data_IF_908220960165
#
_entry.id   IF_908220960165
#
_cell.length_a   1.000
_cell.length_b   1.000
_cell.length_c   1.000
_cell.angle_alpha   90.00
_cell.angle_beta   90.00
_cell.angle_gamma   90.00
#
_symmetry.space_group_name_H-M   'P 1'
#
loop_
_entity.id
_entity.type
_entity.pdbx_description
1 polymer ?
#
# COMPACT_ATOMS: atom_id res chain seq x y z
N UNK A 1 -10.03 -19.07 5.92
CA UNK A 1 -9.51 -17.97 6.21
C UNK A 1 -8.14 -18.10 5.49
N UNK A 2 -7.62 -19.73 5.48
CA UNK A 2 -6.12 -19.70 4.48
C UNK A 2 -6.33 -19.24 3.21
N UNK A 3 -7.72 -19.93 2.65
CA UNK A 3 -8.05 -19.80 1.06
C UNK A 3 -7.75 -18.10 0.21
N UNK A 4 -8.17 -17.35 1.48
CA UNK A 4 -7.88 -15.94 1.24
C UNK A 4 -7.08 -15.34 1.00
N UNK A 5 -5.78 -15.73 2.31
CA UNK A 5 -4.41 -15.92 2.60
C UNK A 5 -3.89 -16.09 0.93
N UNK A 6 -4.01 -17.32 0.76
CA UNK A 6 -3.32 -18.41 -0.81
C UNK A 6 -3.73 -17.37 -1.63
N UNK A 7 -4.89 -16.63 -2.32
CA UNK A 7 -5.90 -16.22 -3.10
C UNK A 7 -4.68 -15.09 -3.14
N UNK A 8 -3.97 -14.51 -2.46
CA UNK A 8 -3.28 -13.61 -2.21
C UNK A 8 -1.80 -13.34 -2.08
N UNK A 9 -1.08 -15.08 -1.60
CA UNK A 9 0.42 -15.05 -1.56
C UNK A 9 0.68 -15.58 -3.70
N UNK A 10 -0.41 -16.14 -3.73
CA UNK A 10 -0.74 -16.31 -5.49
C UNK A 10 -0.58 -15.38 -6.56
N UNK A 11 -1.47 -14.50 -6.05
CA UNK A 11 -1.62 -13.37 -7.12
C UNK A 11 -0.71 -12.16 -6.30
N UNK A 12 0.18 -12.03 -5.55
CA UNK A 12 0.86 -10.98 -5.32
C UNK A 12 1.05 -10.24 -6.15
N UNK A 13 2.16 -10.25 -7.05
CA UNK A 13 3.11 -9.74 -7.77
C UNK A 13 1.64 -8.67 -8.89
N UNK A 14 0.43 -9.23 -9.07
CA UNK A 14 -0.50 -8.72 -9.85
C UNK A 14 -0.91 -7.85 -9.06
N UNK A 15 -1.56 -8.04 -7.89
CA UNK A 15 -2.44 -7.58 -7.20
C UNK A 15 -1.69 -6.24 -6.75
N UNK A 16 0.07 -6.25 -6.70
CA UNK A 16 0.87 -5.49 -6.24
C UNK A 16 0.68 -4.42 -7.14
N UNK A 17 0.98 -4.92 -8.35
CA UNK A 17 1.41 -4.07 -9.52
C UNK A 17 -0.16 -3.02 -9.73
N UNK A 18 -1.09 -3.70 -9.25
CA UNK A 18 -2.51 -2.72 -10.16
C UNK A 18 -2.85 -1.85 -9.07
N UNK A 19 -2.52 -1.86 -7.45
CA UNK A 19 -2.78 -0.94 -6.71
C UNK A 19 -1.63 0.31 -6.70
N UNK A 20 -0.11 -0.45 -7.09
CA UNK A 20 0.90 0.87 -6.76
C UNK A 20 1.26 1.17 -7.82
N UNK A 21 1.42 0.57 -9.56
CA UNK A 21 1.59 1.22 -10.50
C UNK A 21 0.65 1.40 -11.41
N UNK A 22 -0.92 0.25 -11.59
CA UNK A 22 -1.43 0.93 -12.05
C UNK A 22 -1.65 0.62 -13.62
N UNK A 23 -2.12 0.28 -14.76
CA UNK A 23 -2.25 -0.02 -15.88
C UNK A 23 -2.19 0.98 -17.33
N UNK A 24 -1.86 0.36 -18.14
CA UNK A 24 -2.14 1.88 -19.40
C UNK A 24 -1.25 2.68 -19.41
N UNK A 25 -1.57 3.77 -20.13
CA UNK A 25 -1.19 5.06 -20.42
C UNK A 25 -0.40 6.00 -19.57
N UNK A 26 -1.20 5.91 -18.29
CA UNK A 26 -1.37 6.14 -17.24
C UNK A 26 -0.82 5.64 -16.34
N UNK A 27 -0.18 4.89 -15.97
CA UNK A 27 0.39 3.52 -15.17
C UNK A 27 1.68 4.75 -14.39
N UNK A 28 1.73 4.66 -13.26
CA UNK A 28 2.70 5.28 -12.51
C UNK A 28 4.11 4.84 -13.00
N UNK A 29 5.09 5.47 -13.28
CA UNK A 29 6.94 5.03 -13.49
C UNK A 29 7.80 5.35 -12.39
N UNK A 30 7.21 6.36 -11.51
CA UNK A 30 8.30 7.18 -10.41
C UNK A 30 6.86 7.77 -9.19
N UNK A 31 7.35 7.16 -7.66
CA UNK A 31 6.49 7.63 -6.57
C UNK A 31 7.40 9.18 -5.85
N UNK A 32 7.23 10.24 -5.98
CA UNK A 32 7.58 11.28 -5.23
C UNK A 32 6.54 10.82 -3.68
N UNK A 33 7.46 10.86 -2.44
CA UNK A 33 6.70 11.61 -1.20
C UNK A 33 8.02 12.57 -0.71
N UNK A 34 7.21 13.36 0.01
CA UNK A 34 7.71 14.63 0.78
C UNK A 34 6.70 14.13 2.21
N UNK A 35 7.74 14.30 2.95
CA UNK A 35 8.01 14.18 4.59
C UNK A 35 8.14 15.63 4.72
N UNK A 36 7.17 16.16 5.64
CA UNK A 36 7.23 17.51 6.82
C UNK A 36 7.55 17.07 8.01
N UNK A 37 8.28 18.02 8.48
CA UNK A 37 8.88 17.30 10.22
C UNK A 37 8.63 18.68 10.51
N UNK A 38 7.54 18.53 11.25
CA UNK A 38 6.96 19.79 12.18
C UNK A 38 8.07 20.44 13.69
N UNK A 39 8.73 19.34 13.97
CA UNK A 39 10.09 19.48 14.87
C UNK A 39 10.99 20.71 14.30
N UNK A 40 11.74 20.18 12.92
CA UNK A 40 12.70 20.89 12.28
C UNK A 40 12.06 21.82 11.35
N UNK A 41 11.03 22.17 11.35
CA UNK A 41 10.30 22.97 10.67
C UNK A 41 11.05 22.69 8.88
N UNK A 42 11.18 21.32 8.39
CA UNK A 42 11.79 21.22 7.30
C UNK A 42 11.19 19.93 6.76
N UNK A 43 11.36 20.16 5.25
CA UNK A 43 10.38 19.44 3.92
C UNK A 43 11.78 18.06 4.00
N UNK A 44 11.27 17.02 3.71
CA UNK A 44 12.56 15.86 2.92
C UNK A 44 11.64 15.49 2.23
N UNK A 45 12.37 15.22 1.02
CA UNK A 45 11.74 14.50 -0.10
C UNK A 45 12.56 12.87 -0.83
N UNK A 46 11.99 11.83 -1.01
CA UNK A 46 12.33 10.95 -1.85
C UNK A 46 11.70 10.88 -3.30
N UNK A 47 12.48 10.54 -4.39
CA UNK A 47 11.91 10.03 -5.48
C UNK A 47 12.28 8.92 -5.96
N UNK A 48 11.32 7.21 -6.58
CA UNK A 48 11.92 6.19 -6.77
C UNK A 48 11.04 5.78 -7.72
N UNK A 49 11.91 4.95 -8.67
CA UNK A 49 11.07 3.97 -9.32
C UNK A 49 9.99 3.08 -9.08
N UNK A 50 9.04 3.25 -9.72
CA UNK A 50 7.51 2.62 -9.28
C UNK A 50 8.19 0.76 -9.40
N UNK A 51 9.42 0.46 -9.92
CA UNK A 51 9.42 -1.30 -9.52
C UNK A 51 10.41 -1.50 -8.05
N UNK A 52 11.22 -0.22 -7.78
CA UNK A 52 11.52 0.09 -6.56
C UNK A 52 10.33 -0.61 -5.68
N UNK A 53 9.61 0.64 -5.75
CA UNK A 53 8.18 1.01 -4.87
C UNK A 53 7.39 -0.31 -4.79
N UNK A 54 7.13 -0.80 -5.66
CA UNK A 54 6.41 -2.41 -5.91
C UNK A 54 7.11 -3.05 -5.00
N UNK A 55 8.62 -3.33 -4.75
CA UNK A 55 9.28 -4.17 -4.35
C UNK A 55 9.61 -3.89 -2.91
N UNK A 56 9.08 -2.65 -2.25
CA UNK A 56 9.17 -2.09 -1.20
C UNK A 56 7.77 -2.93 -0.48
N UNK A 57 7.19 -2.33 -0.79
CA UNK A 57 5.64 -1.95 -0.53
C UNK A 57 5.11 -3.80 -0.86
N UNK A 58 5.53 -4.44 -2.10
CA UNK A 58 4.95 -5.59 -1.72
C UNK A 58 5.49 -6.76 -1.13
N UNK A 59 7.27 -6.32 -0.72
CA UNK A 59 7.42 -7.25 0.70
C UNK A 59 6.97 -7.91 1.41
N UNK A 60 7.42 -8.93 1.99
CA UNK A 60 6.92 -9.09 3.74
C UNK A 60 6.13 -10.08 3.68
N UNK A 61 5.44 -10.41 4.69
CA UNK A 61 4.26 -11.60 5.14
C UNK A 61 3.10 -11.36 4.11
N UNK A 62 2.10 -11.96 4.00
CA UNK A 62 0.75 -11.85 3.37
C UNK A 62 0.08 -12.52 4.96
N UNK A 63 -0.91 -11.90 5.70
CA UNK A 63 -1.48 -12.61 6.89
C UNK A 63 -2.44 -11.55 7.34
N UNK A 64 -3.70 -12.32 7.98
CA UNK A 64 -4.35 -11.86 8.95
C UNK A 64 -3.98 -11.08 9.86
N UNK A 65 -4.52 -10.43 10.59
CA UNK A 65 -4.00 -9.26 11.69
C UNK A 65 -4.87 -9.80 12.60
N UNK A 66 -3.85 -9.15 13.89
CA UNK A 66 -5.23 -9.70 15.04
C UNK A 66 -6.11 -8.94 15.22
N UNK A 67 -6.38 -7.89 14.39
CA UNK A 67 -7.50 -6.96 14.49
C UNK A 67 -8.79 -7.00 12.96
N UNK A 68 -8.38 -8.73 12.21
CA UNK A 68 -9.06 -9.25 10.98
C UNK A 68 -8.91 -8.22 9.70
N UNK A 69 -8.38 -7.51 10.03
CA UNK A 69 -7.71 -6.68 8.37
C UNK A 69 -6.29 -7.51 8.17
N UNK A 70 -6.14 -7.45 6.40
CA UNK A 70 -5.17 -8.33 5.70
C UNK A 70 -4.12 -7.54 5.34
N UNK A 71 -2.82 -7.99 5.89
CA UNK A 71 -1.71 -7.43 5.79
C UNK A 71 -1.07 -8.26 4.52
N UNK A 72 -0.68 -7.35 3.38
CA UNK A 72 -0.13 -7.65 2.78
C UNK A 72 1.18 -7.01 2.03
N UNK A 73 2.38 -7.73 2.46
CA UNK A 73 3.95 -7.43 2.67
C UNK A 73 3.40 -6.42 3.87
N UNK A 74 3.75 -5.21 3.29
CA UNK A 74 3.96 -3.65 4.14
C UNK A 74 2.79 -2.85 4.03
N UNK A 75 1.61 -3.08 2.83
CA UNK A 75 0.53 -2.42 2.84
C UNK A 75 -0.94 -3.39 3.76
N UNK A 76 -1.55 -2.79 3.65
CA UNK A 76 -2.90 -3.39 4.79
C UNK A 76 -4.11 -2.84 4.10
N UNK A 77 -5.00 -4.34 4.11
CA UNK A 77 -6.30 -4.05 2.85
C UNK A 77 -7.03 -3.94 4.04
N UNK A 78 -8.11 -3.15 4.64
CA UNK A 78 -9.23 -2.88 5.14
C UNK A 78 -10.74 -2.84 4.54
N UNK A 79 -11.55 -3.12 4.72
CA UNK A 79 -13.06 -1.88 4.67
C UNK A 79 -12.30 -0.57 5.05
N UNK A 80 -13.15 0.21 4.58
CA UNK A 80 -12.95 1.82 3.86
C UNK A 80 -13.38 2.18 5.44
N UNK A 81 -14.36 1.71 6.23
CA UNK A 81 -15.21 2.23 7.25
C UNK A 81 -15.62 3.88 7.00
N UNK A 82 -15.76 4.44 8.31
CA UNK A 82 -16.24 5.65 8.32
C UNK A 82 -17.05 5.99 7.44
N UNK A 83 -16.76 6.97 6.27
CA UNK A 83 -18.08 8.57 5.60
C UNK A 83 -19.13 8.16 5.81
N UNK A 84 -19.43 8.65 7.27
CA UNK A 84 -20.75 9.28 7.68
C UNK A 84 -21.61 7.94 7.43
N UNK A 85 -20.94 6.03 7.52
CA UNK A 85 -21.85 5.56 7.26
C UNK A 85 -22.89 5.40 6.14
N UNK A 86 -22.43 6.06 4.81
CA UNK A 86 -22.63 5.87 3.53
C UNK A 86 -22.05 4.90 2.79
N UNK A 87 -22.77 3.95 2.04
CA UNK A 87 -22.51 2.76 0.72
C UNK A 87 -20.83 2.86 0.84
N UNK A 88 -20.31 3.51 0.30
CA UNK A 88 -18.84 3.77 0.36
C UNK A 88 -18.17 3.22 1.21
N UNK A 89 -18.56 3.58 2.87
CA UNK A 89 -17.89 3.17 3.90
C UNK A 89 -17.50 1.11 3.51
N UNK A 90 -18.15 0.52 3.20
CA UNK A 90 -18.50 -0.46 2.91
C UNK A 90 -17.18 -1.38 1.52
N UNK A 91 -16.51 -0.21 0.59
CA UNK A 91 -15.63 -0.63 -0.29
C UNK A 91 -14.25 -1.08 0.56
N UNK A 92 -13.41 -2.12 -0.03
CA UNK A 92 -12.00 -2.42 0.16
C UNK A 92 -11.09 -0.78 -0.29
N UNK A 93 -10.15 -0.82 0.80
CA UNK A 93 -9.35 0.63 0.94
C UNK A 93 -8.08 -0.26 1.17
N UNK A 94 -6.93 0.28 0.82
CA UNK A 94 -5.67 -0.81 0.99
C UNK A 94 -4.80 0.55 1.32
N UNK A 95 -3.88 0.87 2.19
CA UNK A 95 -2.90 1.36 3.03
C UNK A 95 -1.54 1.15 2.58
N UNK A 96 -0.47 1.85 2.87
CA UNK A 96 0.50 2.25 3.04
C UNK A 96 0.86 3.00 3.96
N UNK A 97 2.21 2.87 4.16
CA UNK A 97 3.46 3.90 4.85
C UNK A 97 4.24 4.39 3.93
N UNK A 98 3.94 6.10 3.26
CA UNK A 98 5.11 6.47 2.48
C UNK A 98 6.01 6.58 2.57
N UNK A 99 6.46 7.21 3.65
CA UNK A 99 7.57 6.88 4.98
C UNK A 99 8.80 5.87 4.60
N UNK A 100 8.13 4.41 4.67
CA UNK A 100 9.13 3.83 4.50
C UNK A 100 9.96 3.29 3.33
N UNK A 101 9.64 4.67 2.16
CA UNK A 101 10.60 4.62 1.41
C UNK A 101 11.60 5.91 1.54
N UNK A 102 11.71 6.12 2.47
CA UNK A 102 13.19 6.77 3.22
C UNK A 102 13.97 5.91 3.89
N UNK A 103 13.25 4.47 4.21
CA UNK A 103 14.08 3.70 5.16
C UNK A 103 14.94 2.87 4.45
N UNK A 104 14.35 2.11 3.25
CA UNK A 104 14.29 1.25 2.16
C UNK A 104 14.90 1.83 0.99
#
# INVERSE_FOLDING_TARGET
RDDLVDFFKKYRIKIVADIIKGEGKFSADWMLVTKYNKSKNETTWTLKDINYTMNVFGGGEIMVTSRGSLRIGRMTMQRKGGDAGRKTASMLQFKISPCDLFKY
#
